data_IF_039660963820
#
_entry.id   IF_039660963820
#
_cell.length_a   1.000
_cell.length_b   1.000
_cell.length_c   1.000
_cell.angle_alpha   90.00
_cell.angle_beta   90.00
_cell.angle_gamma   90.00
#
_symmetry.space_group_name_H-M   'P 1'
#
loop_
_entity.id
_entity.type
_entity.pdbx_description
1 polymer ?
#
# COMPACT_ATOMS: atom_id res chain seq x y z
N UNK A 1 -18.39 -20.07 25.29
CA UNK A 1 -16.92 -20.32 24.59
C UNK A 1 -17.29 -20.37 23.22
N UNK A 2 -16.88 -19.48 22.06
CA UNK A 2 -17.01 -19.46 21.14
C UNK A 2 -16.10 -19.30 20.44
N UNK A 3 -15.35 -20.26 19.68
CA UNK A 3 -14.23 -20.74 19.12
C UNK A 3 -13.48 -19.55 18.21
N UNK A 4 -11.98 -20.07 18.64
CA UNK A 4 -10.81 -19.73 17.69
C UNK A 4 -10.77 -19.84 16.45
N UNK A 5 -11.71 -21.02 15.61
CA UNK A 5 -11.97 -21.22 14.29
C UNK A 5 -12.68 -20.05 13.54
N UNK A 6 -13.06 -18.76 14.17
CA UNK A 6 -14.22 -18.40 13.35
C UNK A 6 -12.69 -16.71 12.87
N UNK A 7 -11.81 -17.02 13.78
CA UNK A 7 -10.90 -15.64 13.50
C UNK A 7 -9.89 -16.16 12.47
N UNK A 8 -9.66 -16.80 11.86
CA UNK A 8 -8.85 -17.53 10.97
C UNK A 8 -9.57 -17.67 9.78
N UNK A 9 -11.23 -18.04 9.90
CA UNK A 9 -11.87 -17.76 8.66
C UNK A 9 -11.80 -15.96 7.71
N UNK A 10 -11.94 -15.17 8.82
CA UNK A 10 -11.68 -13.38 8.63
C UNK A 10 -10.69 -13.13 8.27
N UNK A 11 -9.52 -13.42 7.84
CA UNK A 11 -7.85 -13.31 7.83
C UNK A 11 -8.23 -14.14 6.67
N UNK A 12 -8.40 -15.41 6.45
CA UNK A 12 -8.77 -15.95 5.01
C UNK A 12 -9.59 -15.16 4.11
N UNK A 13 -10.67 -14.74 4.12
CA UNK A 13 -11.41 -14.29 3.38
C UNK A 13 -10.92 -12.67 2.48
N UNK A 14 -10.42 -12.24 3.59
CA UNK A 14 -9.37 -11.28 2.75
C UNK A 14 -8.44 -11.64 1.71
N UNK A 15 -8.32 -12.65 1.91
CA UNK A 15 -6.89 -13.46 0.40
C UNK A 15 -7.18 -13.94 -0.70
N UNK A 16 -9.09 -13.80 -0.68
CA UNK A 16 -9.65 -14.29 -2.08
C UNK A 16 -10.58 -13.76 -2.52
N UNK A 17 -10.57 -12.34 -2.73
CA UNK A 17 -10.63 -11.72 -3.61
C UNK A 17 -9.74 -11.45 -5.21
N UNK A 18 -9.88 -12.75 -6.00
CA UNK A 18 -9.37 -12.69 -7.38
C UNK A 18 -10.34 -12.47 -8.09
N UNK A 19 -10.41 -11.34 -8.99
CA UNK A 19 -11.07 -11.22 -10.16
C UNK A 19 -12.58 -11.28 -10.71
N UNK A 20 -13.08 -10.32 -11.61
CA UNK A 20 -13.02 -10.83 -12.76
C UNK A 20 -12.70 -9.48 -14.05
N UNK A 21 -11.59 -9.76 -15.12
CA UNK A 21 -11.67 -9.67 -16.37
C UNK A 21 -11.07 -8.75 -16.73
N UNK A 22 -10.06 -8.32 -17.15
CA UNK A 22 -9.16 -7.07 -17.51
C UNK A 22 -8.04 -7.41 -18.05
N UNK A 23 -6.97 -7.81 -19.20
CA UNK A 23 -5.84 -7.40 -19.85
C UNK A 23 -4.76 -8.15 -18.24
N UNK A 24 -4.49 -9.73 -19.54
CA UNK A 24 -3.33 -10.42 -19.09
C UNK A 24 -1.88 -9.88 -19.45
N UNK A 25 -1.13 -9.65 -18.58
CA UNK A 25 -0.06 -8.84 -18.27
C UNK A 25 0.72 -9.22 -16.65
N UNK A 26 1.07 -10.33 -16.38
CA UNK A 26 1.94 -11.10 -15.46
C UNK A 26 1.23 -10.96 -13.83
N UNK A 27 0.59 -11.81 -13.79
CA UNK A 27 0.15 -12.83 -12.41
C UNK A 27 1.35 -13.47 -12.57
N UNK A 28 2.51 -13.22 -11.90
CA UNK A 28 3.37 -14.53 -11.25
C UNK A 28 2.21 -15.58 -10.17
N UNK A 29 2.20 -16.61 -10.75
CA UNK A 29 1.68 -17.39 -9.91
C UNK A 29 2.46 -17.67 -8.44
N UNK A 30 2.23 -17.12 -7.62
CA UNK A 30 2.34 -17.26 -6.36
C UNK A 30 2.05 -18.62 -5.64
N UNK A 31 3.68 -19.45 -5.11
CA UNK A 31 3.24 -20.55 -4.74
C UNK A 31 2.47 -20.64 -3.49
N UNK A 32 1.88 -21.41 -2.67
CA UNK A 32 1.17 -21.62 -1.35
C UNK A 32 2.27 -21.06 -0.46
N UNK A 33 3.74 -22.20 -0.72
CA UNK A 33 4.56 -22.41 0.40
C UNK A 33 4.95 -20.53 0.33
N UNK A 34 5.21 -19.78 -0.74
CA UNK A 34 6.07 -18.41 -0.55
C UNK A 34 4.61 -17.46 0.34
N UNK A 35 3.67 -17.74 -0.08
CA UNK A 35 2.51 -17.28 1.16
C UNK A 35 2.79 -17.29 2.41
N UNK A 36 2.74 -18.79 3.33
CA UNK A 36 3.68 -19.23 4.11
C UNK A 36 4.26 -18.69 4.68
N UNK A 37 5.70 -18.63 3.82
CA UNK A 37 7.05 -18.36 4.11
C UNK A 37 6.74 -16.86 4.96
N UNK A 38 5.68 -15.77 3.92
CA UNK A 38 5.60 -14.60 3.79
C UNK A 38 5.02 -14.25 5.50
N UNK A 39 4.17 -14.81 5.81
CA UNK A 39 3.33 -15.23 7.13
C UNK A 39 3.49 -15.55 8.19
N UNK A 40 4.91 -16.64 8.39
CA UNK A 40 5.92 -16.66 8.89
C UNK A 40 7.32 -15.78 9.70
N UNK A 41 7.05 -14.86 8.63
CA UNK A 41 8.64 -13.36 9.07
C UNK A 41 7.50 -12.53 9.49
N UNK A 42 6.36 -12.29 9.14
CA UNK A 42 5.29 -11.30 9.66
C UNK A 42 4.54 -11.33 11.30
N UNK A 43 4.87 -12.51 11.43
CA UNK A 43 4.28 -13.38 12.33
C UNK A 43 5.41 -13.05 13.74
N UNK A 44 6.84 -13.59 13.14
CA UNK A 44 7.75 -13.44 14.47
C UNK A 44 8.42 -11.94 14.01
N UNK A 45 7.57 -10.64 13.11
CA UNK A 45 8.24 -9.95 13.47
C UNK A 45 7.13 -9.44 14.46
N UNK A 46 5.68 -9.27 14.51
CA UNK A 46 4.48 -9.18 15.13
C UNK A 46 4.92 -9.78 16.96
N UNK A 47 5.60 -11.06 17.18
CA UNK A 47 5.97 -11.45 18.22
C UNK A 47 7.18 -10.46 18.70
N UNK A 48 8.45 -10.27 18.00
CA UNK A 48 9.19 -9.18 17.97
C UNK A 48 8.97 -7.94 18.93
N UNK A 49 7.87 -7.28 18.11
CA UNK A 49 7.68 -6.24 18.43
C UNK A 49 6.59 -6.18 19.37
N UNK A 50 6.09 -7.13 20.04
CA UNK A 50 5.03 -7.38 21.07
C UNK A 50 3.28 -6.76 20.52
N UNK A 51 3.18 -6.79 18.96
CA UNK A 51 1.96 -6.38 18.52
C UNK A 51 1.04 -7.49 18.36
N UNK A 52 1.16 -8.79 18.59
CA UNK A 52 -0.09 -9.62 18.74
C UNK A 52 -1.38 -9.76 19.66
N UNK A 53 -0.85 -8.60 20.47
CA UNK A 53 -2.05 -8.27 21.65
C UNK A 53 -3.46 -7.99 20.30
N UNK A 54 -4.56 -7.68 21.04
CA UNK A 54 -5.91 -7.26 20.56
C UNK A 54 -5.95 -5.80 20.49
N UNK A 55 -5.12 -4.93 21.55
CA UNK A 55 -4.56 -3.49 21.20
C UNK A 55 -4.61 -3.34 20.13
N UNK A 56 -4.04 -3.67 19.37
CA UNK A 56 -2.76 -3.45 18.18
C UNK A 56 -4.25 -3.43 16.75
N UNK A 57 -5.31 -4.00 16.56
CA UNK A 57 -6.20 -4.54 15.80
C UNK A 57 -6.64 -3.25 15.40
N UNK A 58 -6.81 -2.61 16.91
CA UNK A 58 -7.47 -0.65 16.63
C UNK A 58 -6.21 0.15 16.39
N UNK A 59 -5.53 -0.20 16.20
CA UNK A 59 -4.03 0.47 15.72
C UNK A 59 -3.67 0.39 14.63
N UNK A 60 -4.34 -0.31 13.46
CA UNK A 60 -4.16 -0.67 12.52
C UNK A 60 -3.96 0.69 11.92
N UNK A 61 -2.83 0.88 11.14
CA UNK A 61 -2.67 1.94 9.97
C UNK A 61 -3.43 2.45 8.97
N UNK A 62 -3.88 1.08 8.11
CA UNK A 62 -4.18 1.06 7.25
C UNK A 62 -5.86 0.28 7.28
N UNK A 63 -6.35 -0.11 8.34
CA UNK A 63 -7.95 -0.54 8.61
C UNK A 63 -9.10 0.33 7.81
N UNK A 64 -8.48 1.24 8.11
CA UNK A 64 -9.70 2.52 7.67
C UNK A 64 -10.09 2.70 6.03
N UNK A 65 -9.05 2.37 5.29
CA UNK A 65 -8.48 2.82 4.13
C UNK A 65 -8.75 1.36 3.41
N UNK A 66 -8.18 0.60 4.17
CA UNK A 66 -8.65 -1.07 3.21
C UNK A 66 -9.84 -1.27 3.15
N UNK A 67 -11.52 -0.77 4.40
CA UNK A 67 -12.06 -1.22 4.17
C UNK A 67 -13.07 -0.31 3.20
N UNK A 68 -12.57 0.95 3.27
CA UNK A 68 -13.33 2.14 2.03
C UNK A 68 -12.23 1.04 0.27
N UNK A 69 -11.66 0.58 0.18
CA UNK A 69 -10.97 0.53 -1.14
C UNK A 69 -12.20 -0.29 -1.85
N UNK A 70 -12.82 -1.36 -2.04
CA UNK A 70 -13.93 -1.50 -2.55
C UNK A 70 -14.87 -0.41 -2.54
N UNK A 71 -15.28 0.40 -2.02
CA UNK A 71 -15.99 1.48 -2.32
C UNK A 71 -15.58 2.45 -3.23
N UNK A 72 -13.88 2.56 -3.82
CA UNK A 72 -14.00 3.69 -4.38
C UNK A 72 -14.41 3.60 -6.06
N UNK A 73 -14.74 4.77 -6.71
CA UNK A 73 -15.62 4.61 -8.07
C UNK A 73 -14.69 3.90 -9.09
N UNK A 74 -13.45 3.80 -8.89
CA UNK A 74 -12.95 3.25 -10.12
C UNK A 74 -11.76 2.64 -9.54
N UNK A 75 -10.95 1.24 -10.50
CA UNK A 75 -10.22 0.68 -10.05
C UNK A 75 -9.09 1.15 -9.95
N UNK A 76 -8.54 2.33 -10.99
CA UNK A 76 -7.56 2.97 -11.26
C UNK A 76 -7.34 3.90 -9.45
N UNK A 77 -8.33 4.59 -8.77
CA UNK A 77 -8.24 5.18 -7.36
C UNK A 77 -7.81 3.76 -6.21
N UNK A 78 -8.46 2.84 -6.62
CA UNK A 78 -7.81 1.57 -5.62
C UNK A 78 -6.21 1.17 -5.88
N UNK A 79 -6.03 1.20 -6.89
CA UNK A 79 -4.51 1.06 -7.13
C UNK A 79 -4.15 2.00 -7.11
N UNK A 80 -4.29 3.38 -7.12
CA UNK A 80 -3.34 4.38 -6.36
C UNK A 80 -2.96 4.17 -4.68
N UNK A 81 -4.41 4.39 -4.44
CA UNK A 81 -4.08 3.94 -3.05
C UNK A 81 -2.93 2.58 -2.20
N UNK A 82 -3.11 1.38 -3.22
CA UNK A 82 -2.57 0.28 -2.65
C UNK A 82 -1.41 0.69 -2.74
N UNK A 83 -0.56 1.22 -3.84
CA UNK A 83 0.33 1.65 -4.14
C UNK A 83 0.97 2.56 -3.17
N UNK A 84 0.35 3.40 -2.74
CA UNK A 84 0.82 4.73 -1.62
C UNK A 84 0.94 3.84 -0.19
N UNK A 85 -0.36 2.58 -0.13
CA UNK A 85 0.01 2.41 1.54
C UNK A 85 1.47 1.18 1.36
N UNK A 86 1.70 0.55 0.08
CA UNK A 86 2.82 -0.55 0.05
C UNK A 86 4.34 0.28 0.19
N UNK A 87 4.22 1.84 -0.59
CA UNK A 87 5.60 2.66 -0.31
C UNK A 87 5.35 3.28 1.11
N UNK A 88 4.11 3.36 1.84
CA UNK A 88 4.60 3.42 3.23
C UNK A 88 4.96 2.82 4.03
N UNK A 89 4.62 1.27 3.57
CA UNK A 89 5.02 -0.23 4.30
C UNK A 89 6.33 0.22 4.51
N UNK A 90 6.79 0.07 3.18
CA UNK A 90 8.30 -0.06 2.56
C UNK A 90 9.32 0.81 3.65
N UNK A 91 8.83 2.39 3.42
CA UNK A 91 9.62 3.14 4.00
C UNK A 91 9.78 3.07 6.02
N UNK A 92 8.46 2.88 6.34
CA UNK A 92 8.38 2.14 7.80
C UNK A 92 9.40 1.12 8.12
N UNK A 93 9.03 -0.21 7.14
CA UNK A 93 10.09 -1.05 7.52
C UNK A 93 11.50 -0.98 6.95
N UNK A 94 12.25 -0.02 6.02
CA UNK A 94 13.26 0.42 6.45
C UNK A 94 13.93 1.07 7.08
N UNK A 95 12.86 1.94 8.08
CA UNK A 95 13.13 2.53 9.68
C UNK A 95 13.24 1.79 10.70
N UNK A 96 12.45 0.76 10.53
CA UNK A 96 12.38 -0.39 11.80
C UNK A 96 13.80 -0.97 11.29
N UNK A 97 13.98 -1.29 9.94
CA UNK A 97 14.95 -1.81 10.01
C UNK A 97 16.64 -1.04 10.49
N UNK A 98 16.19 0.15 10.37
CA UNK A 98 17.42 1.03 10.59
C UNK A 98 18.01 0.52 12.21
N UNK A 99 16.98 0.49 12.80
CA UNK A 99 16.88 0.72 14.31
C UNK A 99 17.10 -0.37 14.97
N UNK A 100 16.72 -1.64 14.42
CA UNK A 100 17.10 -2.97 15.23
C UNK A 100 18.32 -3.48 15.20
N UNK A 101 19.00 -3.95 16.08
CA UNK A 101 20.66 -4.61 15.91
C UNK A 101 20.43 -6.11 15.86
N UNK A 102 18.61 -6.67 16.31
CA UNK A 102 18.90 -7.95 16.12
C UNK A 102 18.78 -8.57 14.29
N UNK A 103 19.61 -9.23 13.89
CA UNK A 103 20.16 -9.89 12.77
C UNK A 103 18.49 -10.85 11.75
N UNK A 104 18.22 -11.69 12.81
CA UNK A 104 16.77 -12.09 12.04
C UNK A 104 15.93 -11.12 12.29
N UNK A 105 15.70 -10.13 12.93
CA UNK A 105 14.58 -9.17 12.68
C UNK A 105 15.01 -8.15 11.25
N UNK A 106 16.03 -7.98 10.83
CA UNK A 106 16.81 -7.30 9.70
C UNK A 106 16.56 -8.23 8.73
N UNK A 107 16.76 -9.62 9.02
CA UNK A 107 16.69 -10.08 7.67
C UNK A 107 15.40 -10.86 7.25
N UNK A 108 14.29 -10.72 8.26
CA UNK A 108 12.78 -10.74 8.13
C UNK A 108 12.24 -9.42 7.52
N UNK A 109 12.78 -8.30 8.23
CA UNK A 109 12.32 -6.95 7.81
C UNK A 109 12.71 -7.03 6.01
N UNK A 110 13.86 -7.17 5.32
CA UNK A 110 14.40 -6.83 4.17
C UNK A 110 13.70 -8.14 3.50
N UNK A 111 13.25 -9.39 3.76
CA UNK A 111 12.54 -9.81 2.55
C UNK A 111 10.90 -9.61 2.69
N UNK A 112 10.89 -8.97 3.96
CA UNK A 112 8.83 -8.18 3.71
C UNK A 112 9.13 -7.13 2.74
N UNK A 113 10.07 -6.45 2.77
CA UNK A 113 10.23 -5.29 1.78
C UNK A 113 10.59 -5.60 0.52
N UNK A 114 11.19 -6.68 0.05
CA UNK A 114 11.62 -7.32 -1.08
C UNK A 114 10.38 -7.60 -1.87
N UNK A 115 9.51 -8.35 -0.95
CA UNK A 115 7.88 -8.69 -1.43
C UNK A 115 7.01 -7.35 -1.40
N UNK A 116 7.18 -6.10 -0.62
CA UNK A 116 6.30 -4.71 -0.93
C UNK A 116 6.71 -4.25 -2.55
N UNK A 117 8.51 -4.43 -2.81
CA UNK A 117 9.04 -4.12 -4.15
C UNK A 117 7.64 -4.58 -5.07
N UNK A 118 8.20 -5.85 -5.14
CA UNK A 118 7.83 -7.07 -6.24
C UNK A 118 5.83 -6.31 -6.01
N UNK A 119 5.53 -6.18 -4.83
CA UNK A 119 4.23 -5.77 -5.32
C UNK A 119 3.66 -4.83 -5.66
N UNK A 120 4.50 -3.36 -5.45
CA UNK A 120 4.75 -2.51 -6.35
C UNK A 120 5.09 -2.03 -7.58
N UNK A 121 5.69 -3.14 -8.02
CA UNK A 121 5.89 -3.44 -9.61
C UNK A 121 4.70 -3.22 -10.89
N UNK A 122 3.75 -3.67 -10.23
CA UNK A 122 3.15 -3.50 -10.98
C UNK A 122 1.71 -2.18 -10.91
N UNK A 123 2.53 -1.34 -10.04
CA UNK A 123 1.61 -0.12 -9.77
C UNK A 123 2.62 1.09 -10.67
N UNK A 124 3.29 1.01 -11.61
CA UNK A 124 3.92 1.78 -12.46
C UNK A 124 2.95 3.21 -12.79
N UNK A 125 2.04 2.81 -13.45
CA UNK A 125 1.46 4.24 -14.26
C UNK A 125 0.82 4.95 -13.02
N UNK A 126 0.55 4.41 -11.27
CA UNK A 126 0.05 5.23 -10.29
C UNK A 126 1.24 6.07 -9.83
N UNK A 127 2.48 5.09 -9.79
CA UNK A 127 3.56 5.99 -9.32
C UNK A 127 4.10 6.79 -10.40
N UNK A 128 3.71 6.65 -11.85
CA UNK A 128 3.97 8.27 -12.35
C UNK A 128 2.60 9.30 -12.34
N UNK A 129 1.54 9.17 -11.93
CA UNK A 129 0.18 10.06 -11.74
C UNK A 129 0.70 10.51 -10.11
N UNK A 130 1.51 9.88 -9.04
CA UNK A 130 1.59 10.38 -8.35
C UNK A 130 2.98 11.48 -8.12
N UNK A 131 4.24 11.08 -8.63
CA UNK A 131 5.13 11.96 -9.00
C UNK A 131 4.80 13.52 -9.61
N UNK A 132 3.50 13.11 -10.63
CA UNK A 132 2.79 14.76 -11.39
C UNK A 132 2.09 15.01 -10.16
N UNK A 133 1.27 14.70 -9.55
CA UNK A 133 0.26 15.12 -7.73
C UNK A 133 1.49 16.03 -6.87
N UNK A 134 2.66 15.28 -6.57
CA UNK A 134 3.64 15.66 -6.04
C UNK A 134 4.21 17.05 -6.36
N UNK A 135 4.48 16.49 -8.07
CA UNK A 135 5.06 18.36 -8.54
C UNK A 135 3.95 19.00 -8.99
N UNK A 136 2.63 18.71 -8.79
CA UNK A 136 1.28 19.83 -8.79
C UNK A 136 1.69 20.56 -7.19
N UNK A 137 1.80 19.31 -6.10
CA UNK A 137 1.73 20.05 -4.40
C UNK A 137 2.58 21.19 -4.25
N UNK A 138 3.94 21.09 -4.91
CA UNK A 138 5.22 21.29 -4.82
C UNK A 138 5.49 23.27 -5.48
N UNK A 139 4.22 22.96 -5.89
CA UNK A 139 4.05 24.98 -7.00
C UNK A 139 4.38 26.11 -6.05
N UNK A 140 4.90 26.93 -6.29
CA UNK A 140 5.36 28.23 -5.36
C UNK A 140 3.69 28.89 -5.71
N UNK A 141 2.81 28.77 -4.74
CA UNK A 141 1.75 29.23 -5.24
C UNK A 141 1.75 31.01 -4.70
N UNK A 142 2.16 31.50 -4.19
CA UNK A 142 2.90 33.03 -3.59
C UNK A 142 3.77 33.81 -4.91
N UNK A 143 4.26 32.57 -5.61
CA UNK A 143 4.89 33.35 -7.11
C UNK A 143 4.06 33.99 -8.25
N UNK A 144 4.02 35.68 -8.20
CA UNK A 144 3.34 36.29 -9.11
C UNK A 144 3.26 36.14 -10.60
N UNK A 145 4.33 35.88 -10.87
CA UNK A 145 4.81 34.65 -12.42
C UNK A 145 3.90 33.67 -12.50
N UNK A 146 3.69 32.28 -11.69
CA UNK A 146 2.63 31.18 -11.72
C UNK A 146 1.71 31.74 -10.95
N UNK A 147 1.07 32.10 -10.39
CA UNK A 147 -0.10 33.31 -10.49
C UNK A 147 -0.91 33.73 -11.70
N UNK A 148 -0.35 34.20 -12.64
CA UNK A 148 -0.50 35.05 -13.92
C UNK A 148 -0.42 33.91 -15.27
N UNK A 149 0.33 32.75 -14.84
CA UNK A 149 0.69 31.49 -15.33
C UNK A 149 -0.84 30.44 -15.43
N UNK A 150 -1.37 30.52 -14.12
CA UNK A 150 -2.52 29.61 -14.01
C UNK A 150 -3.35 30.34 -14.85
N UNK A 151 -3.99 31.55 -14.83
CA UNK A 151 -5.11 31.86 -15.51
C UNK A 151 -4.81 31.75 -16.99
N UNK A 152 -3.78 31.24 -17.88
CA UNK A 152 -3.61 30.86 -18.91
C UNK A 152 -4.17 29.86 -19.41
N UNK A 153 -3.87 28.72 -18.24
CA UNK A 153 -3.76 27.58 -18.27
C UNK A 153 -5.46 27.57 -17.98
N UNK A 154 -6.08 28.25 -17.05
CA UNK A 154 -7.53 27.52 -16.41
C UNK A 154 -8.75 27.68 -17.64
N UNK A 155 -8.79 28.45 -18.37
CA UNK A 155 -9.80 27.86 -19.30
C UNK A 155 -9.97 26.16 -19.68
N UNK A 156 -8.97 25.77 -20.23
CA UNK A 156 -8.32 24.50 -20.71
C UNK A 156 -8.66 23.66 -19.38
N UNK A 157 -8.02 23.78 -18.61
CA UNK A 157 -8.65 23.42 -16.90
C UNK A 157 -9.46 23.04 -16.66
N UNK A 158 -10.75 23.93 -16.65
CA UNK A 158 -12.04 24.11 -16.48
C UNK A 158 -12.82 23.15 -17.46
N UNK A 159 -12.95 23.12 -19.01
CA UNK A 159 -13.35 22.65 -20.04
C UNK A 159 -13.02 20.55 -19.72
N UNK A 160 -12.05 20.84 -19.23
CA UNK A 160 -11.80 19.11 -19.09
C UNK A 160 -12.27 18.72 -17.42
N UNK A 161 -12.79 19.27 -16.64
CA UNK A 161 -12.59 19.01 -15.69
C UNK A 161 -14.63 18.95 -15.72
N UNK A 162 -15.41 20.13 -16.48
CA UNK A 162 -16.41 19.46 -16.59
C UNK A 162 -16.75 18.65 -17.27
#
# INVERSE_FOLDING_TARGET
MYSLRNMVHLICAFLLIVSPQGIDGARLPRSQNDKEQLLKKVHFLQKHYHTTGMEWFGKSVFVSHLHKLNSKASCTCQSLLLDRMLNLSETIFQDMKGKTENEDTKTSLKDIMTEVKMLRHKYSEEQKVWRELQDIQSIEVKNGTIQKGVLNSFLILYDLAY
#
